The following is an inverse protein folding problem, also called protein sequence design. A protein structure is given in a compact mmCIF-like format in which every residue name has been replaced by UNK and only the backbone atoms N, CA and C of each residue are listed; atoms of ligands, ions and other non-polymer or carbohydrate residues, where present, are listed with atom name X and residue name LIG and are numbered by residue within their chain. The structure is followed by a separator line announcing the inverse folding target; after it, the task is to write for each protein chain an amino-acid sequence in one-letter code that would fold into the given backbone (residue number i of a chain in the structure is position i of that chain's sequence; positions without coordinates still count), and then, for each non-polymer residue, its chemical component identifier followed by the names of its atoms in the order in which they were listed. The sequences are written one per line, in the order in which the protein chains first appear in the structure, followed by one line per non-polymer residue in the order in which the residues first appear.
data_IF_741806185438
#
_entry.id   IF_741806185438
#
_cell.length_a   1.000
_cell.length_b   1.000
_cell.length_c   1.000
_cell.angle_alpha   90.00
_cell.angle_beta   90.00
_cell.angle_gamma   90.00
#
_symmetry.space_group_name_H-M   'P 1'
#
loop_
_entity.id
_entity.type
_entity.pdbx_description
1 polymer ?
#
# COMPACT_ATOMS: atom_id res chain seq x y z
N UNK A 1 -10.70 6.11 -33.54
CA UNK A 1 -9.39 5.64 -32.78
C UNK A 1 -8.70 6.01 -31.85
N UNK A 2 -9.41 6.36 -30.66
CA UNK A 2 -8.33 6.95 -29.54
C UNK A 2 -6.93 6.40 -28.95
N UNK A 3 -6.02 7.60 -28.96
CA UNK A 3 -4.79 7.08 -28.85
C UNK A 3 -4.82 7.49 -27.25
N UNK A 4 -4.67 5.88 -27.17
CA UNK A 4 -4.04 5.49 -25.29
C UNK A 4 -2.70 6.33 -25.09
N UNK A 5 -2.64 7.47 -25.06
CA UNK A 5 -1.37 7.84 -24.56
C UNK A 5 -0.55 7.12 -23.48
N UNK A 6 0.50 5.86 -23.87
CA UNK A 6 1.35 5.04 -23.02
C UNK A 6 1.63 5.74 -21.60
N UNK A 7 0.98 5.94 -20.35
CA UNK A 7 1.45 6.48 -19.28
C UNK A 7 2.85 5.91 -19.12
N UNK A 8 4.09 6.83 -18.63
CA UNK A 8 5.48 6.04 -18.52
C UNK A 8 5.51 5.07 -17.12
N UNK A 9 6.19 4.52 -16.50
CA UNK A 9 6.47 3.60 -15.68
C UNK A 9 6.74 4.53 -14.90
N UNK A 10 7.46 5.33 -14.21
CA UNK A 10 7.72 6.75 -13.64
C UNK A 10 6.02 6.82 -13.20
N UNK A 11 5.38 7.50 -13.55
CA UNK A 11 3.95 8.09 -13.67
C UNK A 11 2.86 7.20 -12.62
N UNK A 12 3.26 5.83 -13.37
CA UNK A 12 2.24 4.83 -12.49
C UNK A 12 2.76 4.09 -10.90
N UNK A 13 4.14 4.04 -11.02
CA UNK A 13 5.02 4.44 -9.91
C UNK A 13 4.50 5.42 -8.62
N UNK A 14 4.82 6.35 -9.00
CA UNK A 14 3.94 7.61 -8.35
C UNK A 14 2.86 7.68 -7.91
N UNK A 15 1.96 7.00 -8.89
CA UNK A 15 0.42 6.80 -8.34
C UNK A 15 0.35 5.78 -7.26
N UNK A 16 1.25 4.81 -8.15
CA UNK A 16 1.31 3.46 -6.60
C UNK A 16 1.24 4.18 -5.16
N UNK A 17 2.41 5.06 -5.09
CA UNK A 17 3.14 4.83 -3.80
C UNK A 17 2.23 5.77 -3.50
N UNK A 18 1.21 7.17 -3.92
CA UNK A 18 0.55 7.72 -3.66
C UNK A 18 -0.85 6.92 -3.05
N UNK A 19 -1.26 6.31 -3.85
CA UNK A 19 -2.22 5.53 -3.23
C UNK A 19 -1.99 4.34 -2.44
N UNK A 20 -1.16 3.82 -2.30
CA UNK A 20 -0.99 3.23 -1.06
C UNK A 20 -0.52 4.12 0.28
N UNK A 21 0.17 4.94 0.54
CA UNK A 21 0.60 6.39 1.46
C UNK A 21 -1.04 6.64 1.95
N UNK A 22 -2.12 6.84 1.10
CA UNK A 22 -3.27 7.87 1.46
C UNK A 22 -4.63 7.25 1.76
N UNK A 23 -3.98 5.62 1.80
CA UNK A 23 -4.54 4.64 1.96
C UNK A 23 -4.85 3.75 3.14
N UNK A 24 -3.14 3.82 3.55
CA UNK A 24 -2.64 3.51 5.08
C UNK A 24 -2.92 4.17 6.15
N UNK A 25 -3.52 3.29 6.98
CA UNK A 25 -4.50 3.39 8.31
C UNK A 25 -3.34 4.02 8.99
N UNK A 26 -4.11 5.50 10.12
CA UNK A 26 -3.44 6.16 11.13
C UNK A 26 -2.54 4.65 12.29
N UNK A 27 -3.00 3.87 12.32
CA UNK A 27 -2.43 2.61 12.98
C UNK A 27 -1.23 2.09 12.16
N UNK A 28 -1.41 2.19 11.03
CA UNK A 28 -0.27 1.61 10.10
C UNK A 28 -0.35 0.14 9.33
N UNK A 29 -1.73 -0.06 9.11
CA UNK A 29 -2.56 -0.95 8.29
C UNK A 29 -2.23 -0.88 7.01
N UNK A 30 -2.14 -1.40 6.23
CA UNK A 30 -2.60 -1.49 4.90
C UNK A 30 -3.74 -2.38 4.25
N UNK A 31 -4.84 -1.54 3.88
CA UNK A 31 -6.29 -2.52 3.58
C UNK A 31 -6.00 -3.29 2.06
N UNK A 32 -6.25 -4.07 1.84
CA UNK A 32 -6.04 -4.78 0.46
C UNK A 32 -6.68 -4.28 -0.14
N UNK A 33 -8.23 -4.17 -0.17
CA UNK A 33 -9.18 -3.55 -1.36
C UNK A 33 -10.07 -2.59 -0.48
N UNK A 34 -10.23 -1.48 -0.29
CA UNK A 34 -11.16 -0.49 0.12
C UNK A 34 -12.59 -0.67 -0.52
N UNK A 35 -12.50 -0.91 -1.72
CA UNK A 35 -13.34 -0.53 -2.76
C UNK A 35 -14.30 -2.18 -3.20
N UNK A 36 -13.83 -3.31 -2.52
CA UNK A 36 -13.87 -4.24 -3.06
C UNK A 36 -14.25 -4.56 -1.55
N UNK A 37 -16.01 -4.91 -1.53
CA UNK A 37 -16.76 -4.86 -0.41
C UNK A 37 -16.63 -6.13 0.48
N UNK A 38 -16.21 -7.29 -0.05
CA UNK A 38 -15.78 -8.37 1.02
C UNK A 38 -14.38 -8.60 1.54
N UNK A 39 -13.64 -7.43 1.14
CA UNK A 39 -12.49 -7.02 1.65
C UNK A 39 -12.24 -5.38 2.35
N UNK A 40 -13.32 -4.89 2.55
CA UNK A 40 -13.55 -3.74 3.17
C UNK A 40 -13.04 -3.62 4.61
N UNK A 41 -12.27 -2.89 4.50
CA UNK A 41 -11.82 -2.94 6.54
C UNK A 41 -10.98 -3.81 7.17
N UNK A 42 -10.51 -4.75 6.19
CA UNK A 42 -9.17 -5.71 6.44
C UNK A 42 -8.07 -5.92 5.54
N UNK A 43 -7.04 -6.32 6.30
CA UNK A 43 -5.46 -6.06 5.98
C UNK A 43 -5.29 -7.22 6.14
N UNK A 44 -4.11 -8.16 5.38
CA UNK A 44 -3.80 -9.32 5.52
C UNK A 44 -2.31 -9.20 5.46
N UNK A 45 -1.91 -9.86 6.36
CA UNK A 45 0.00 -10.00 6.42
C UNK A 45 0.44 -10.38 5.40
N UNK A 46 0.22 -10.99 4.69
CA UNK A 46 0.65 -11.52 3.49
C UNK A 46 0.35 -10.27 1.96
N UNK A 47 -0.52 -9.29 2.08
CA UNK A 47 -0.75 -8.30 1.00
C UNK A 47 0.43 -7.28 1.74
N UNK A 48 -0.06 -6.51 3.25
CA UNK A 48 0.33 -5.80 3.50
C UNK A 48 2.17 -5.94 3.61
N UNK A 49 2.73 -7.22 3.30
CA UNK A 49 4.32 -7.47 3.57
C UNK A 49 5.21 -7.05 2.21
N UNK A 50 4.08 -7.22 0.92
CA UNK A 50 4.80 -7.31 -0.46
C UNK A 50 4.35 -5.29 -0.84
N UNK A 51 3.33 -4.75 0.12
CA UNK A 51 3.36 -3.26 0.09
C UNK A 51 4.16 -2.89 0.77
N UNK A 52 4.60 -3.27 1.86
CA UNK A 52 6.04 -3.04 2.60
C UNK A 52 6.95 -2.73 1.95
N UNK A 53 7.55 -4.21 1.51
CA UNK A 53 8.73 -3.92 0.75
C UNK A 53 8.92 -3.48 -0.46
N UNK A 54 7.36 -3.02 -1.13
CA UNK A 54 7.49 -2.07 -2.27
C UNK A 54 7.96 -0.98 -1.98
N UNK A 55 7.13 -0.32 -0.52
CA UNK A 55 7.55 1.03 -0.08
C UNK A 55 8.62 1.09 0.20
N UNK A 56 9.52 0.52 0.83
CA UNK A 56 10.95 0.26 1.48
C UNK A 56 11.86 0.55 0.36
N UNK A 57 11.42 -0.39 -0.83
CA UNK A 57 12.27 -0.44 -1.98
C UNK A 57 12.29 0.98 -2.83
N UNK A 58 11.24 1.68 -2.87
CA UNK A 58 10.65 3.21 -3.21
C UNK A 58 11.40 4.22 -2.10
N UNK A 59 11.83 4.23 -0.85
CA UNK A 59 12.64 4.36 -0.20
C UNK A 59 11.44 5.37 0.95
N UNK A 60 10.34 4.98 1.44
CA UNK A 60 9.24 5.33 1.98
C UNK A 60 9.12 4.23 3.39
N UNK A 61 10.18 4.62 3.69
CA UNK A 61 11.02 3.35 4.76
C UNK A 61 9.80 3.83 6.33
N UNK A 62 9.03 4.89 6.69
CA UNK A 62 8.47 5.29 7.46
C UNK A 62 7.08 4.70 7.38
N UNK A 63 6.58 4.49 6.25
CA UNK A 63 5.05 3.51 5.59
C UNK A 63 5.56 2.58 6.08
N UNK A 64 6.95 1.41 5.93
CA UNK A 64 6.65 0.55 5.67
C UNK A 64 7.34 -0.06 7.32
N UNK A 65 7.60 0.70 8.09
CA UNK A 65 8.22 0.94 9.64
C UNK A 65 6.65 0.44 10.42
N UNK A 66 5.67 1.56 9.98
CA UNK A 66 4.46 1.60 10.58
C UNK A 66 3.63 0.20 10.28
N UNK A 67 3.51 -0.17 9.20
CA UNK A 67 2.74 -1.70 8.90
C UNK A 67 3.36 -2.57 9.85
N UNK A 68 5.05 -2.49 10.02
CA UNK A 68 5.52 -3.91 10.92
C UNK A 68 5.08 -3.57 12.52
N UNK A 69 5.04 -2.56 13.21
CA UNK A 69 4.83 -1.40 14.10
C UNK A 69 3.10 -2.53 14.67
N UNK A 70 2.51 -1.90 13.46
CA UNK A 70 0.87 -2.05 13.76
C UNK A 70 0.95 -3.96 13.85
N UNK A 71 1.80 -4.51 12.63
CA UNK A 71 1.80 -6.43 12.75
C UNK A 71 2.18 -6.48 14.31
N UNK A 72 2.91 -6.25 15.01
CA UNK A 72 3.70 -6.47 15.91
C UNK A 72 2.66 -6.05 17.46
N UNK A 73 1.73 -4.78 17.12
CA UNK A 73 0.50 -4.96 17.89
C UNK A 73 -0.55 -5.73 18.16
N UNK A 74 -0.68 -6.26 17.02
CA UNK A 74 -1.78 -7.34 16.48
C UNK A 74 -1.51 -8.29 16.99
N UNK A 75 -0.54 -9.24 17.54
CA UNK A 75 0.07 -10.23 17.15
C UNK A 75 0.57 -10.82 18.99
N UNK A 76 1.26 -9.36 19.35
CA UNK A 76 1.80 -9.39 21.07
C UNK A 76 1.19 -9.07 21.85
#
# INVERSE_FOLDING_TARGET
MSTVENASTTDLTEHSLAIIRILQTPEGAYPASPDFSAYRGYCWFRDGAFIADAMSACGDIDSAEAFFEWCASTIL
#
